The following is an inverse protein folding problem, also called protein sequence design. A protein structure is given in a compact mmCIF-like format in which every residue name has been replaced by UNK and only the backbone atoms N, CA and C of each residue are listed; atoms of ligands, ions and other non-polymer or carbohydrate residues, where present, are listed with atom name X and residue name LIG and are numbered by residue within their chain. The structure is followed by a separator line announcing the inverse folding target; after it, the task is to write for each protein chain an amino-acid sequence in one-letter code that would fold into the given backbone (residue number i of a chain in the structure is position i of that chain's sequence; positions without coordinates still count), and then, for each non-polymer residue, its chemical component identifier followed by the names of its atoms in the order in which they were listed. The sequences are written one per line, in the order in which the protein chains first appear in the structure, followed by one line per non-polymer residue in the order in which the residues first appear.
data_IF_863860849356
#
_entry.id   IF_863860849356
#
_cell.length_a   1.000
_cell.length_b   1.000
_cell.length_c   1.000
_cell.angle_alpha   90.00
_cell.angle_beta   90.00
_cell.angle_gamma   90.00
#
_symmetry.space_group_name_H-M   'P 1'
#
loop_
_entity.id
_entity.type
_entity.pdbx_description
1 polymer ?
#
# COMPACT_ATOMS: atom_id res chain seq x y z
N UNK A 1 -18.20 -1.17 4.35
CA UNK A 1 -17.21 -1.90 3.21
C UNK A 1 -15.75 -1.95 4.15
N UNK A 2 -14.72 -2.98 4.31
CA UNK A 2 -13.66 -2.99 5.02
C UNK A 2 -12.60 -3.34 3.91
N UNK A 3 -11.42 -3.18 3.95
CA UNK A 3 -10.05 -3.84 3.63
C UNK A 3 -9.75 -5.17 4.10
N UNK A 4 -9.94 -6.37 3.46
CA UNK A 4 -9.90 -7.85 3.63
C UNK A 4 -8.58 -8.10 4.05
N UNK A 5 -7.98 -7.94 2.58
CA UNK A 5 -6.19 -8.15 2.10
C UNK A 5 -5.84 -7.45 1.00
N UNK A 6 -3.92 -7.69 1.56
CA UNK A 6 -3.12 -6.74 1.06
C UNK A 6 -2.33 -8.12 -0.15
N UNK A 7 -2.00 -7.58 -0.93
CA UNK A 7 -1.51 -8.36 -2.06
C UNK A 7 -0.73 -8.00 -3.03
N UNK A 8 0.48 -8.43 -3.24
CA UNK A 8 1.43 -7.77 -4.21
C UNK A 8 1.99 -8.62 -5.08
N UNK A 9 2.39 -8.20 -6.35
CA UNK A 9 2.59 -8.71 -7.49
C UNK A 9 4.09 -8.39 -8.20
N UNK A 10 4.58 -8.82 -8.50
CA UNK A 10 6.52 -8.66 -9.03
C UNK A 10 6.29 -9.57 -10.04
N UNK A 11 6.94 -8.42 -11.28
CA UNK A 11 7.14 -9.49 -12.51
C UNK A 11 8.29 -9.37 -12.93
N UNK A 12 8.88 -10.87 -13.10
CA UNK A 12 10.18 -10.98 -13.49
C UNK A 12 11.02 -10.41 -14.05
N UNK A 13 9.97 -10.06 -15.38
CA UNK A 13 10.72 -9.21 -16.18
C UNK A 13 11.56 -7.83 -16.16
N UNK A 14 10.26 -7.29 -14.79
CA UNK A 14 10.23 -5.66 -14.08
C UNK A 14 10.96 -5.88 -12.55
N UNK A 15 12.28 -6.14 -12.41
CA UNK A 15 12.47 -6.47 -11.00
C UNK A 15 12.18 -5.55 -10.08
N UNK A 16 12.36 -4.30 -10.80
CA UNK A 16 12.00 -2.86 -9.48
C UNK A 16 10.65 -2.68 -9.89
N UNK A 17 9.81 -3.01 -10.51
CA UNK A 17 8.06 -2.90 -10.43
C UNK A 17 7.36 -4.00 -9.56
N UNK A 18 6.68 -3.06 -8.96
CA UNK A 18 5.72 -3.36 -8.02
C UNK A 18 4.09 -3.23 -7.75
N UNK A 19 3.22 -4.37 -7.94
CA UNK A 19 2.10 -3.56 -8.13
C UNK A 19 1.46 -4.21 -6.70
N UNK A 20 0.30 -3.58 -6.29
CA UNK A 20 -0.26 -3.71 -4.57
C UNK A 20 -1.65 -3.40 -5.31
N UNK A 21 -2.69 -4.67 -4.69
CA UNK A 21 -3.87 -4.78 -5.06
C UNK A 21 -4.57 -4.95 -3.27
N UNK A 22 -5.62 -3.91 -3.11
CA UNK A 22 -6.41 -3.82 -1.91
C UNK A 22 -7.33 -4.33 -2.07
N UNK A 23 -7.75 -5.80 -1.61
CA UNK A 23 -8.97 -6.52 -1.61
C UNK A 23 -10.50 -6.14 -0.68
N UNK A 24 -11.50 -6.01 -0.48
CA UNK A 24 -12.35 -5.65 0.07
C UNK A 24 -13.12 -6.77 0.22
N UNK A 25 -14.07 -6.74 1.57
CA UNK A 25 -15.09 -7.76 1.59
C UNK A 25 -16.67 -7.97 0.92
N UNK A 26 -16.35 -6.11 0.01
CA UNK A 26 -17.47 -6.64 -1.07
C UNK A 26 -16.98 -7.00 -2.23
N UNK A 27 -16.06 -7.74 -3.06
CA UNK A 27 -15.31 -8.27 -3.97
C UNK A 27 -14.69 -7.01 -4.75
N UNK A 28 -14.66 -5.33 -4.67
CA UNK A 28 -13.58 -4.70 -4.88
C UNK A 28 -12.24 -4.83 -4.70
N UNK A 29 -11.87 -4.71 -5.93
CA UNK A 29 -10.15 -4.57 -5.55
C UNK A 29 -9.32 -3.08 -6.39
N UNK A 30 -8.44 -2.60 -5.50
CA UNK A 30 -7.80 -1.21 -6.08
C UNK A 30 -6.37 -1.82 -6.35
N UNK A 31 -6.29 -0.99 -7.63
CA UNK A 31 -4.65 -1.09 -8.15
C UNK A 31 -3.77 -0.06 -8.11
N UNK A 32 -2.62 -0.10 -7.01
CA UNK A 32 -1.79 0.69 -6.98
C UNK A 32 -0.42 -0.07 -7.33
N UNK A 33 0.79 0.95 -7.81
CA UNK A 33 1.95 0.67 -8.31
C UNK A 33 3.01 1.88 -7.74
N UNK A 34 4.03 1.13 -7.70
CA UNK A 34 5.18 1.64 -7.42
C UNK A 34 6.53 1.31 -8.25
N UNK A 35 7.91 2.01 -8.64
CA UNK A 35 9.19 1.60 -8.98
C UNK A 35 10.06 1.68 -7.99
N UNK A 36 11.39 0.78 -8.41
CA UNK A 36 12.70 0.93 -7.43
C UNK A 36 12.59 0.11 -6.40
N UNK A 37 13.79 -0.81 -6.43
CA UNK A 37 13.92 -1.58 -4.85
C UNK A 37 12.42 -2.11 -4.44
N UNK A 38 12.14 -3.04 -5.32
CA UNK A 38 10.58 -3.76 -5.15
C UNK A 38 10.16 -4.41 -3.70
N UNK A 39 11.74 -5.48 -3.67
CA UNK A 39 11.54 -6.35 -2.71
C UNK A 39 11.41 -5.35 -1.36
N UNK A 40 12.22 -4.19 -1.13
CA UNK A 40 12.48 -3.57 0.26
C UNK A 40 10.78 -3.09 0.10
N UNK A 41 9.88 -2.32 -1.00
CA UNK A 41 8.77 -1.82 -0.95
C UNK A 41 7.96 -3.31 -0.33
N UNK A 42 7.76 -4.35 -0.49
CA UNK A 42 7.20 -5.05 -0.42
C UNK A 42 7.14 -5.58 1.43
N UNK A 43 8.29 -5.81 1.56
CA UNK A 43 8.44 -5.66 2.96
C UNK A 43 7.92 -4.32 3.82
N UNK A 44 8.15 -2.92 3.16
CA UNK A 44 7.38 -2.48 4.02
C UNK A 44 5.87 -2.20 3.85
N UNK A 45 5.44 -3.10 3.02
CA UNK A 45 3.82 -3.25 2.94
C UNK A 45 3.56 -4.02 3.55
N UNK A 46 4.09 -5.45 4.07
CA UNK A 46 3.45 -6.57 4.36
C UNK A 46 4.30 -6.46 5.90
N UNK A 47 5.14 -5.81 6.30
CA UNK A 47 5.30 -6.02 7.47
C UNK A 47 5.24 -4.48 8.64
N UNK A 48 4.43 -3.25 8.02
CA UNK A 48 4.45 -2.24 8.27
C UNK A 48 2.99 -1.39 7.99
N UNK A 49 3.32 -1.53 6.75
CA UNK A 49 1.97 -0.40 6.35
C UNK A 49 0.53 -1.40 6.43
N UNK A 50 0.16 -2.67 5.46
CA UNK A 50 -0.68 -3.29 4.88
C UNK A 50 -1.25 -3.36 6.02
N UNK A 51 -0.80 -3.93 7.44
CA UNK A 51 -1.11 -4.52 8.82
C UNK A 51 -2.51 -3.42 9.60
N UNK A 52 -2.05 -2.45 9.21
CA UNK A 52 -2.72 -0.37 9.77
C UNK A 52 -4.45 -0.69 8.79
N UNK A 53 -3.71 -1.33 7.56
CA UNK A 53 -5.07 -1.29 7.18
C UNK A 53 -6.53 -2.43 6.61
N UNK A 54 -5.96 -3.69 7.18
CA UNK A 54 -6.75 -4.73 7.59
C UNK A 54 -7.56 -4.40 8.43
N UNK A 55 -8.94 -4.59 8.19
CA UNK A 55 -10.18 -4.27 8.74
C UNK A 55 -11.03 -2.99 8.78
N UNK A 56 -10.35 -2.32 8.26
CA UNK A 56 -10.49 -0.24 7.73
C UNK A 56 -11.60 0.13 7.01
N UNK A 57 -12.35 0.60 6.78
CA UNK A 57 -13.11 1.08 5.68
C UNK A 57 -11.61 2.05 4.60
N UNK A 58 -11.96 1.33 3.48
CA UNK A 58 -11.36 2.21 2.54
C UNK A 58 -11.32 3.52 1.86
N UNK A 59 -12.76 3.74 2.36
CA UNK A 59 -12.71 5.44 1.95
C UNK A 59 -12.36 6.44 2.73
N UNK A 60 -11.50 5.84 4.16
CA UNK A 60 -10.96 6.94 4.84
C UNK A 60 -9.32 7.08 4.41
N UNK A 61 -9.46 7.89 3.07
CA UNK A 61 -8.31 7.59 2.81
C UNK A 61 -7.23 8.59 3.17
N UNK A 62 -7.49 9.74 3.65
CA UNK A 62 -6.40 10.69 4.14
C UNK A 62 -6.54 10.39 5.12
N UNK A 63 -7.19 9.21 6.34
CA UNK A 63 -7.07 8.64 7.57
C UNK A 63 -6.13 8.23 7.51
N UNK A 64 -5.97 7.17 6.95
CA UNK A 64 -5.36 5.55 6.10
C UNK A 64 -3.94 6.18 5.67
N UNK A 65 -3.48 7.72 5.18
CA UNK A 65 -2.26 8.36 4.60
C UNK A 65 -1.53 8.96 6.05
N UNK A 66 -2.53 9.57 6.19
CA UNK A 66 -1.74 10.44 7.61
C UNK A 66 -1.72 9.54 8.87
N UNK A 67 -1.81 8.15 9.22
CA UNK A 67 -1.93 7.18 10.01
C UNK A 67 -0.25 6.65 9.70
N UNK A 68 0.32 6.25 8.50
CA UNK A 68 1.09 5.47 7.45
C UNK A 68 2.57 6.55 7.48
N UNK A 69 1.97 7.76 7.23
CA UNK A 69 2.89 8.98 6.85
C UNK A 69 3.68 9.22 8.36
N UNK A 70 3.10 9.34 9.69
CA UNK A 70 3.10 9.72 10.92
C UNK A 70 4.22 8.71 11.73
N UNK A 71 4.12 7.46 11.22
CA UNK A 71 4.67 5.94 11.28
C UNK A 71 5.96 6.42 11.06
N UNK A 72 6.10 6.78 9.63
CA UNK A 72 7.13 6.74 9.06
C UNK A 72 7.84 7.82 9.38
N UNK A 73 7.28 8.66 9.83
CA UNK A 73 8.00 10.28 10.19
C UNK A 73 9.62 9.88 10.83
N UNK A 74 9.73 9.10 11.49
CA UNK A 74 11.45 8.61 12.36
C UNK A 74 12.38 8.45 10.60
N UNK A 75 12.02 7.78 9.90
CA UNK A 75 12.78 7.11 8.79
C UNK A 75 12.94 8.54 7.53
N UNK A 76 12.09 9.79 7.93
CA UNK A 76 12.46 10.64 6.92
C UNK A 76 11.49 10.89 5.79
N UNK A 77 11.85 11.30 4.78
CA UNK A 77 11.13 12.05 3.59
C UNK A 77 11.40 11.16 2.55
N UNK A 78 10.84 9.81 2.28
CA UNK A 78 11.56 9.36 1.41
C UNK A 78 11.94 7.61 1.67
N UNK A 79 12.29 7.31 0.29
CA UNK A 79 12.26 5.71 0.78
C UNK A 79 11.73 5.11 0.44
N UNK A 80 11.69 3.49 1.00
CA UNK A 80 10.77 2.45 0.24
C UNK A 80 9.36 2.70 1.09
N UNK A 81 9.31 3.07 2.10
CA UNK A 81 8.08 3.53 2.83
C UNK A 81 7.31 4.57 2.26
N UNK A 82 7.65 5.60 1.72
CA UNK A 82 6.93 6.46 1.24
C UNK A 82 6.56 6.35 -0.08
N UNK A 83 7.08 5.12 -0.25
CA UNK A 83 6.72 4.27 -1.66
C UNK A 83 5.45 3.38 -1.59
N UNK A 84 5.70 2.71 -0.82
CA UNK A 84 4.42 1.76 -0.23
C UNK A 84 3.85 2.52 0.49
N UNK A 85 3.12 3.73 1.24
CA UNK A 85 2.35 4.29 1.26
C UNK A 85 2.33 5.22 0.04
N UNK A 86 2.24 5.70 -0.80
CA UNK A 86 2.41 6.13 -2.15
C UNK A 86 1.33 4.63 -2.99
N UNK A 87 1.50 3.61 -2.89
CA UNK A 87 1.01 2.42 -3.68
C UNK A 87 -0.17 1.78 -3.33
N UNK A 88 -0.35 2.00 -1.67
CA UNK A 88 -1.60 1.96 -0.95
C UNK A 88 -2.49 3.24 -1.10
N UNK A 89 -1.70 4.30 -1.18
CA UNK A 89 -3.03 5.31 -1.17
C UNK A 89 -3.38 5.34 -2.86
N UNK A 90 -2.67 5.03 -4.22
CA UNK A 90 -3.23 4.82 -5.10
C UNK A 90 -4.58 3.59 -5.44
N UNK A 91 -4.17 2.38 -4.46
CA UNK A 91 -4.91 1.39 -4.92
C UNK A 91 -6.50 1.79 -3.61
N UNK A 92 -6.40 2.79 -3.13
CA UNK A 92 -7.20 3.30 -2.02
C UNK A 92 -8.31 3.72 -2.62
N UNK A 93 -6.93 4.81 -3.12
CA UNK A 93 -8.01 6.08 -4.34
C UNK A 93 -8.95 5.38 -5.64
N UNK A 94 -8.22 4.38 -6.23
CA UNK A 94 -8.93 3.53 -7.50
C UNK A 94 -9.89 2.26 -6.80
N UNK A 95 -10.07 2.00 -5.53
CA UNK A 95 -11.70 1.79 -5.02
C UNK A 95 -12.55 2.58 -5.03
N UNK A 96 -12.49 4.21 -4.83
CA UNK A 96 -13.25 5.23 -4.18
C UNK A 96 -13.68 5.39 -6.01
#
# INVERSE_FOLDING_TARGET
MIISKIETIRVGQFPDLIFVQVHTDTGLIGLGETWYAASTVESAIHDHFGPLLIGRDPAEIERHWQTMFRLSDHAGYGGAELRAISALDVALWDIK
#
